data_IF_639907288054
#
_entry.id   IF_639907288054
#
_cell.length_a   1.000
_cell.length_b   1.000
_cell.length_c   1.000
_cell.angle_alpha   90.00
_cell.angle_beta   90.00
_cell.angle_gamma   90.00
#
_symmetry.space_group_name_H-M   'P 1'
#
loop_
_entity.id
_entity.type
_entity.pdbx_description
1 polymer ?
2 non-polymer ?
3 water ?
#
# COMPACT_ATOMS: atom_id res chain seq x y z
N UNK A 8 4.09 2.13 8.03
CA UNK A 8 4.98 2.02 6.81
C UNK A 8 4.61 0.73 6.09
N UNK A 9 5.60 0.05 5.53
CA UNK A 9 5.33 -1.22 4.88
C UNK A 9 5.44 -2.40 5.86
N UNK A 10 4.42 -2.52 6.70
CA UNK A 10 4.36 -3.41 7.82
C UNK A 10 2.87 -3.89 7.90
N UNK A 11 2.66 -5.21 8.04
CA UNK A 11 1.30 -5.86 8.16
C UNK A 11 0.71 -5.48 9.50
N UNK A 12 -0.50 -4.95 9.52
CA UNK A 12 -1.13 -4.65 10.84
C UNK A 12 -2.48 -5.41 10.98
N UNK A 13 -2.65 -6.13 12.08
CA UNK A 13 -3.79 -7.02 12.35
C UNK A 13 -4.32 -6.67 13.73
N UNK A 14 -5.47 -7.22 14.14
CA UNK A 14 -5.99 -7.03 15.49
C UNK A 14 -6.57 -8.35 15.95
N UNK A 15 -6.54 -8.56 17.26
CA UNK A 15 -7.28 -9.65 17.90
C UNK A 15 -8.76 -9.58 17.57
N UNK A 16 -9.41 -10.74 17.39
CA UNK A 16 -10.84 -10.85 17.17
C UNK A 16 -11.51 -11.81 18.19
N UNK A 17 -12.68 -11.41 18.67
CA UNK A 17 -13.52 -12.25 19.50
C UNK A 17 -14.89 -12.45 18.87
N UNK A 18 -15.38 -13.69 18.81
CA UNK A 18 -16.62 -14.01 18.06
C UNK A 18 -17.38 -15.10 18.91
N UNK A 19 -18.74 -15.18 18.78
CA UNK A 19 -19.49 -16.22 19.51
C UNK A 19 -19.42 -17.47 18.67
N UNK A 20 -19.25 -18.65 19.27
CA UNK A 20 -19.42 -19.90 18.53
C UNK A 20 -20.68 -19.86 17.60
N UNK A 21 -20.57 -20.28 16.34
CA UNK A 21 -21.71 -20.16 15.44
C UNK A 21 -21.77 -18.89 14.62
N UNK A 22 -21.17 -17.79 15.12
CA UNK A 22 -21.16 -16.49 14.39
C UNK A 22 -20.11 -16.44 13.24
N UNK A 23 -19.86 -15.25 12.70
CA UNK A 23 -18.89 -15.04 11.62
C UNK A 23 -17.77 -14.12 12.07
N UNK A 24 -16.51 -14.56 11.95
CA UNK A 24 -15.38 -13.65 12.27
C UNK A 24 -14.82 -13.08 11.01
N UNK A 25 -14.31 -11.86 11.10
CA UNK A 25 -13.56 -11.29 9.99
C UNK A 25 -12.17 -10.91 10.43
N UNK A 26 -11.16 -11.47 9.78
CA UNK A 26 -9.73 -11.20 10.10
C UNK A 26 -9.17 -10.24 9.06
N UNK A 27 -8.68 -9.11 9.51
CA UNK A 27 -8.20 -8.08 8.59
C UNK A 27 -6.74 -7.77 8.75
N UNK A 28 -5.99 -7.81 7.65
CA UNK A 28 -4.59 -7.44 7.69
C UNK A 28 -4.40 -6.23 6.80
N UNK A 29 -3.84 -5.18 7.37
CA UNK A 29 -3.63 -3.97 6.56
C UNK A 29 -2.18 -3.58 6.42
N UNK A 30 -1.86 -2.88 5.33
CA UNK A 30 -0.50 -2.33 5.09
C UNK A 30 -0.60 -0.86 4.66
N UNK A 31 0.12 0.03 5.32
CA UNK A 31 -0.03 1.45 4.97
C UNK A 31 0.56 1.81 3.60
N UNK A 32 1.75 1.32 3.35
CA UNK A 32 2.47 1.71 2.19
C UNK A 32 2.88 0.42 1.52
N UNK A 33 2.49 0.18 0.28
CA UNK A 33 2.86 -1.08 -0.35
C UNK A 33 2.74 -0.99 -1.81
N UNK A 34 3.47 -1.88 -2.46
CA UNK A 34 3.28 -2.19 -3.84
C UNK A 34 2.71 -3.59 -4.02
N UNK A 35 2.96 -4.19 -5.16
CA UNK A 35 3.03 -5.62 -5.43
C UNK A 35 3.24 -6.61 -4.32
N UNK A 36 3.84 -6.23 -3.26
CA UNK A 36 4.33 -7.20 -2.37
C UNK A 36 3.19 -7.98 -1.75
N UNK A 37 3.27 -9.27 -1.76
CA UNK A 37 2.19 -10.15 -1.43
C UNK A 37 1.88 -10.35 0.00
N UNK A 38 0.62 -10.51 0.27
CA UNK A 38 0.09 -10.84 1.61
C UNK A 38 -0.51 -12.28 1.68
N UNK A 39 -0.54 -12.87 2.86
CA UNK A 39 -0.99 -14.23 2.99
C UNK A 39 -1.48 -14.47 4.42
N UNK A 40 -2.67 -15.10 4.56
CA UNK A 40 -3.15 -15.55 5.84
C UNK A 40 -2.93 -17.03 6.08
N UNK A 41 -2.57 -17.42 7.31
CA UNK A 41 -2.41 -18.83 7.66
C UNK A 41 -3.14 -19.05 8.95
N UNK A 42 -3.36 -20.33 9.33
CA UNK A 42 -4.16 -20.59 10.52
C UNK A 42 -3.25 -21.05 11.62
N UNK A 43 -3.81 -21.42 12.77
CA UNK A 43 -2.99 -21.89 13.88
C UNK A 43 -2.10 -23.09 13.49
N UNK A 44 -2.48 -23.90 12.53
CA UNK A 44 -1.66 -25.05 12.22
C UNK A 44 -0.54 -24.66 11.24
N UNK A 45 -0.51 -23.38 10.86
CA UNK A 45 0.38 -22.82 9.83
C UNK A 45 -0.03 -23.14 8.38
N UNK A 46 -1.25 -23.64 8.16
CA UNK A 46 -1.70 -23.93 6.81
C UNK A 46 -2.14 -22.66 6.13
N UNK A 47 -1.96 -22.54 4.83
CA UNK A 47 -2.29 -21.33 4.14
C UNK A 47 -3.81 -21.26 3.82
N UNK A 48 -4.41 -20.04 3.98
CA UNK A 48 -5.88 -19.81 3.87
C UNK A 48 -6.11 -19.03 2.62
N UNK A 49 -5.49 -17.87 2.50
CA UNK A 49 -5.44 -17.20 1.24
C UNK A 49 -4.04 -16.66 0.99
N UNK A 50 -3.65 -16.72 -0.27
CA UNK A 50 -2.46 -16.08 -0.76
C UNK A 50 -2.94 -15.01 -1.71
N UNK A 51 -2.81 -13.75 -1.32
CA UNK A 51 -3.59 -12.66 -1.99
C UNK A 51 -5.02 -13.09 -2.26
N UNK A 52 -5.53 -12.89 -3.46
CA UNK A 52 -6.89 -13.28 -3.75
C UNK A 52 -7.10 -14.81 -3.98
N UNK A 53 -6.10 -15.68 -3.81
CA UNK A 53 -6.24 -17.09 -4.18
C UNK A 53 -6.47 -17.98 -2.99
N UNK A 54 -7.58 -18.69 -2.98
CA UNK A 54 -7.91 -19.48 -1.83
C UNK A 54 -6.93 -20.63 -1.78
N UNK A 55 -6.52 -21.08 -0.61
CA UNK A 55 -5.67 -22.23 -0.45
C UNK A 55 -6.48 -23.40 0.08
N UNK A 56 -6.39 -23.61 1.38
CA UNK A 56 -7.17 -24.58 2.13
C UNK A 56 -8.64 -24.52 1.71
N UNK A 57 -9.13 -25.69 1.29
CA UNK A 57 -10.54 -25.83 0.99
C UNK A 57 -11.16 -25.92 2.39
N UNK A 58 -11.94 -24.96 2.74
CA UNK A 58 -12.79 -25.04 3.93
C UNK A 58 -13.75 -23.98 3.50
N UNK A 59 -14.99 -24.41 3.29
CA UNK A 59 -16.04 -23.68 2.60
C UNK A 59 -16.48 -22.54 3.44
N UNK A 60 -16.24 -22.64 4.74
CA UNK A 60 -16.50 -21.52 5.67
C UNK A 60 -15.57 -20.30 5.54
N UNK A 61 -14.42 -20.47 4.90
CA UNK A 61 -13.45 -19.37 4.87
C UNK A 61 -13.56 -18.66 3.52
N UNK A 62 -13.94 -17.39 3.52
CA UNK A 62 -14.20 -16.74 2.23
C UNK A 62 -13.47 -15.39 2.15
N UNK A 63 -13.51 -14.72 1.02
CA UNK A 63 -12.66 -13.56 0.83
C UNK A 63 -13.51 -12.25 0.97
N UNK A 64 -13.17 -11.45 1.97
CA UNK A 64 -13.77 -10.14 2.12
C UNK A 64 -13.16 -9.15 1.18
N UNK A 65 -11.81 -9.07 1.15
CA UNK A 65 -11.10 -8.10 0.29
C UNK A 65 -9.63 -8.43 0.10
N UNK A 66 -9.16 -8.38 -1.13
CA UNK A 66 -7.73 -8.55 -1.46
C UNK A 66 -7.28 -7.34 -2.24
N UNK A 67 -6.30 -6.64 -1.72
CA UNK A 67 -5.67 -5.52 -2.51
C UNK A 67 -4.25 -5.35 -2.04
N UNK A 68 -3.54 -4.36 -2.55
CA UNK A 68 -2.20 -4.12 -2.09
C UNK A 68 -2.15 -3.67 -0.64
N UNK A 69 -3.22 -3.11 -0.10
CA UNK A 69 -3.27 -2.52 1.23
C UNK A 69 -4.11 -3.32 2.26
N UNK A 70 -4.74 -4.38 1.81
CA UNK A 70 -5.70 -5.06 2.66
C UNK A 70 -5.83 -6.49 2.27
N UNK A 71 -5.73 -7.38 3.23
CA UNK A 71 -6.20 -8.71 2.97
C UNK A 71 -7.14 -9.15 4.07
N UNK A 72 -8.41 -9.32 3.72
CA UNK A 72 -9.41 -9.64 4.80
C UNK A 72 -10.19 -10.89 4.48
N UNK A 73 -10.44 -11.74 5.48
CA UNK A 73 -11.12 -12.99 5.19
C UNK A 73 -12.18 -13.21 6.26
N UNK A 74 -13.28 -13.94 5.91
CA UNK A 74 -14.34 -14.23 6.91
C UNK A 74 -14.30 -15.70 7.20
N UNK A 75 -14.39 -16.11 8.47
CA UNK A 75 -14.68 -17.48 8.82
C UNK A 75 -16.16 -17.53 9.29
N UNK A 76 -17.05 -18.21 8.57
CA UNK A 76 -18.48 -18.28 9.01
C UNK A 76 -18.73 -19.53 9.84
N UNK A 77 -19.81 -19.52 10.63
CA UNK A 77 -20.17 -20.66 11.47
C UNK A 77 -18.97 -21.13 12.29
N UNK A 78 -18.40 -20.29 13.11
CA UNK A 78 -17.11 -20.64 13.68
C UNK A 78 -17.30 -21.64 14.77
N UNK A 79 -16.35 -22.52 15.01
CA UNK A 79 -16.48 -23.42 16.15
C UNK A 79 -15.36 -23.20 17.13
N UNK A 80 -15.52 -23.77 18.32
CA UNK A 80 -14.49 -23.62 19.32
C UNK A 80 -13.15 -24.12 18.84
N UNK A 81 -13.12 -24.88 17.80
CA UNK A 81 -11.83 -25.39 17.43
C UNK A 81 -11.08 -24.48 16.44
N UNK A 82 -11.72 -23.38 15.99
CA UNK A 82 -11.07 -22.33 15.18
C UNK A 82 -10.24 -21.35 16.06
N UNK A 83 -10.42 -21.40 17.37
CA UNK A 83 -9.75 -20.51 18.29
C UNK A 83 -8.23 -20.61 18.08
N UNK A 84 -7.50 -19.49 18.17
CA UNK A 84 -6.03 -19.62 18.11
C UNK A 84 -5.35 -18.45 17.43
N UNK A 85 -4.09 -18.64 17.08
CA UNK A 85 -3.28 -17.59 16.51
C UNK A 85 -3.18 -17.64 15.01
N UNK A 86 -3.77 -16.66 14.32
CA UNK A 86 -3.70 -16.60 12.86
C UNK A 86 -2.58 -15.66 12.43
N UNK A 87 -1.88 -15.95 11.33
CA UNK A 87 -0.82 -15.07 10.93
C UNK A 87 -0.89 -14.51 9.57
N UNK A 88 -0.77 -13.19 9.51
CA UNK A 88 -0.74 -12.48 8.23
C UNK A 88 0.75 -12.26 7.90
N UNK A 89 1.18 -12.50 6.67
CA UNK A 89 2.63 -12.40 6.34
C UNK A 89 2.67 -11.51 5.18
N UNK A 90 3.63 -10.59 5.15
CA UNK A 90 3.80 -9.74 3.99
C UNK A 90 5.20 -10.02 3.46
N UNK A 91 5.35 -10.33 2.17
CA UNK A 91 6.61 -10.89 1.67
C UNK A 91 7.60 -9.86 1.18
N UNK A 92 7.94 -8.93 2.07
CA UNK A 92 9.15 -8.06 1.96
C UNK A 92 10.37 -8.96 2.21
N UNK A 93 11.56 -8.43 1.95
CA UNK A 93 12.82 -9.15 2.19
C UNK A 93 13.54 -8.46 3.34
N UNK A 94 13.58 -9.04 4.57
CA UNK A 94 13.07 -10.30 5.06
C UNK A 94 11.54 -10.24 5.23
N UNK A 95 10.90 -11.39 5.37
CA UNK A 95 9.44 -11.44 5.58
C UNK A 95 9.00 -10.72 6.87
N UNK A 96 7.83 -10.08 6.82
CA UNK A 96 7.25 -9.49 8.06
C UNK A 96 5.92 -10.16 8.38
N UNK A 97 5.64 -10.38 9.66
CA UNK A 97 4.44 -11.08 10.05
C UNK A 97 3.78 -10.30 11.15
N UNK A 98 2.48 -10.51 11.33
CA UNK A 98 1.69 -9.93 12.37
C UNK A 98 0.60 -10.96 12.71
N UNK A 99 0.34 -11.19 14.00
CA UNK A 99 -0.57 -12.23 14.46
C UNK A 99 -1.90 -11.66 14.93
N UNK A 100 -2.99 -12.39 14.67
CA UNK A 100 -4.33 -12.04 15.20
C UNK A 100 -4.81 -13.25 15.92
N UNK A 101 -5.10 -13.06 17.18
CA UNK A 101 -5.55 -14.17 17.98
C UNK A 101 -7.07 -14.18 17.92
N UNK A 102 -7.65 -15.27 17.44
CA UNK A 102 -9.10 -15.40 17.34
C UNK A 102 -9.62 -16.09 18.59
N UNK A 103 -10.39 -15.35 19.40
CA UNK A 103 -11.10 -16.01 20.51
C UNK A 103 -12.62 -16.27 20.23
N UNK A 104 -13.04 -17.50 20.56
CA UNK A 104 -14.38 -18.03 20.31
C UNK A 104 -15.04 -18.34 21.65
N UNK A 105 -16.11 -17.59 21.89
CA UNK A 105 -16.81 -17.65 23.16
C UNK A 105 -17.92 -18.70 22.99
N UNK A 106 -18.07 -19.58 23.97
CA UNK A 106 -19.22 -20.53 23.97
C UNK A 106 -20.51 -19.79 24.24
N UNK A 107 -21.63 -20.32 23.73
CA UNK A 107 -22.98 -19.82 24.09
C UNK A 107 -23.36 -20.25 25.53
N UNK A 108 -23.83 -19.30 26.38
CA UNK A 108 -24.17 -19.67 27.76
C UNK A 108 -25.28 -20.69 27.76
N UNK B 8 21.31 15.46 -7.21
CA UNK B 8 21.32 16.51 -6.16
C UNK B 8 19.96 16.54 -5.55
N UNK B 9 19.57 17.70 -5.03
CA UNK B 9 18.27 17.88 -4.35
C UNK B 9 17.23 18.42 -5.34
N UNK B 10 16.82 17.52 -6.24
CA UNK B 10 15.93 17.81 -7.39
C UNK B 10 15.00 16.56 -7.49
N UNK B 11 13.68 16.78 -7.68
CA UNK B 11 12.68 15.70 -7.84
C UNK B 11 12.85 15.09 -9.22
N UNK B 12 12.94 13.75 -9.28
CA UNK B 12 13.03 13.08 -10.57
C UNK B 12 11.85 12.08 -10.80
N UNK B 13 11.23 12.18 -11.96
CA UNK B 13 10.14 11.31 -12.35
C UNK B 13 10.21 10.88 -13.85
N UNK B 14 9.31 9.97 -14.29
CA UNK B 14 9.27 9.51 -15.66
C UNK B 14 7.81 9.40 -16.12
N UNK B 15 7.59 9.52 -17.43
CA UNK B 15 6.33 9.20 -18.08
C UNK B 15 5.91 7.75 -17.87
N UNK B 16 4.61 7.55 -17.61
CA UNK B 16 4.02 6.20 -17.49
C UNK B 16 2.92 5.92 -18.51
N UNK B 17 2.94 4.72 -19.07
CA UNK B 17 1.88 4.27 -19.95
C UNK B 17 1.16 3.07 -19.34
N UNK B 18 -0.17 3.11 -19.39
CA UNK B 18 -0.99 2.05 -18.73
C UNK B 18 -2.27 1.68 -19.54
N UNK B 19 -2.69 0.42 -19.40
CA UNK B 19 -3.90 -0.02 -20.07
C UNK B 19 -5.09 0.45 -19.27
N UNK B 20 -6.08 0.97 -19.97
CA UNK B 20 -7.38 1.23 -19.36
C UNK B 20 -7.81 0.06 -18.41
N UNK B 21 -8.13 0.37 -17.14
CA UNK B 21 -8.51 -0.68 -16.18
C UNK B 21 -7.32 -1.24 -15.44
N UNK B 22 -6.09 -0.86 -15.86
CA UNK B 22 -4.89 -1.38 -15.24
C UNK B 22 -4.52 -0.57 -14.00
N UNK B 23 -3.34 -0.83 -13.47
CA UNK B 23 -2.80 -0.12 -12.31
C UNK B 23 -1.50 0.63 -12.65
N UNK B 24 -1.51 1.95 -12.46
CA UNK B 24 -0.31 2.82 -12.67
C UNK B 24 0.43 3.13 -11.39
N UNK B 25 1.75 3.19 -11.46
CA UNK B 25 2.52 3.68 -10.30
C UNK B 25 3.27 4.91 -10.77
N UNK B 26 3.07 6.03 -10.06
CA UNK B 26 3.79 7.27 -10.30
C UNK B 26 4.89 7.43 -9.22
N UNK B 27 6.14 7.55 -9.64
CA UNK B 27 7.24 7.57 -8.68
C UNK B 27 8.08 8.85 -8.82
N UNK B 28 8.30 9.51 -7.69
CA UNK B 28 9.18 10.65 -7.71
C UNK B 28 10.31 10.40 -6.75
N UNK B 29 11.54 10.67 -7.21
CA UNK B 29 12.74 10.38 -6.42
C UNK B 29 13.58 11.62 -6.21
N UNK B 30 14.27 11.66 -5.06
CA UNK B 30 15.25 12.71 -4.76
C UNK B 30 16.56 12.08 -4.23
N UNK B 31 17.66 12.40 -4.91
CA UNK B 31 19.02 11.88 -4.55
C UNK B 31 19.55 12.37 -3.17
N UNK B 32 19.44 13.66 -2.93
CA UNK B 32 19.96 14.20 -1.70
C UNK B 32 18.83 14.97 -1.08
N UNK B 33 18.55 14.69 0.16
CA UNK B 33 17.44 15.43 0.77
C UNK B 33 17.39 15.21 2.25
N UNK B 34 16.93 16.27 2.93
CA UNK B 34 16.62 16.21 4.35
C UNK B 34 15.06 16.08 4.43
N UNK B 35 14.53 16.65 5.52
CA UNK B 35 13.15 17.01 5.71
C UNK B 35 12.31 17.58 4.59
N UNK B 36 12.87 18.07 3.51
CA UNK B 36 12.03 18.85 2.57
C UNK B 36 10.86 18.03 2.01
N UNK B 37 9.65 18.60 2.00
CA UNK B 37 8.48 17.81 1.64
C UNK B 37 8.34 17.56 0.17
N UNK B 38 7.76 16.41 -0.17
CA UNK B 38 7.30 16.07 -1.53
C UNK B 38 5.76 16.04 -1.59
N UNK B 39 5.20 16.30 -2.77
CA UNK B 39 3.75 16.37 -2.99
C UNK B 39 3.48 15.95 -4.42
N UNK B 40 2.52 15.00 -4.66
CA UNK B 40 1.94 14.78 -6.00
C UNK B 40 0.67 15.55 -6.28
N UNK B 41 0.43 15.99 -7.50
CA UNK B 41 -0.81 16.67 -7.83
C UNK B 41 -1.28 16.19 -9.16
N UNK B 42 -2.62 16.17 -9.39
CA UNK B 42 -3.15 15.59 -10.64
C UNK B 42 -3.19 16.63 -11.72
N UNK B 43 -3.69 16.28 -12.91
CA UNK B 43 -3.68 17.23 -14.04
C UNK B 43 -4.56 18.46 -13.85
N UNK B 44 -5.48 18.45 -12.90
CA UNK B 44 -6.28 19.66 -12.63
C UNK B 44 -5.63 20.44 -11.46
N UNK B 45 -4.45 20.01 -10.97
CA UNK B 45 -3.69 20.69 -9.86
C UNK B 45 -4.13 20.39 -8.41
N UNK B 46 -4.99 19.37 -8.24
CA UNK B 46 -5.41 18.92 -6.95
C UNK B 46 -4.33 18.06 -6.31
N UNK B 47 -4.20 18.20 -5.01
CA UNK B 47 -3.21 17.48 -4.29
C UNK B 47 -3.70 16.01 -4.07
N UNK B 48 -2.81 15.08 -4.38
CA UNK B 48 -3.10 13.63 -4.26
C UNK B 48 -2.51 13.21 -2.98
N UNK B 49 -1.23 13.55 -2.75
CA UNK B 49 -0.56 13.19 -1.51
C UNK B 49 0.44 14.31 -1.22
N UNK B 50 0.53 14.68 0.05
CA UNK B 50 1.49 15.59 0.59
C UNK B 50 2.33 14.75 1.54
N UNK B 51 3.55 14.36 1.15
CA UNK B 51 4.29 13.32 1.93
C UNK B 51 3.42 12.04 2.12
N UNK B 52 3.37 11.47 3.32
CA UNK B 52 2.57 10.29 3.50
C UNK B 52 1.03 10.54 3.71
N UNK B 53 0.56 11.78 3.60
CA UNK B 53 -0.80 12.17 3.95
C UNK B 53 -1.73 12.28 2.75
N UNK B 54 -2.77 11.46 2.72
CA UNK B 54 -3.60 11.43 1.54
C UNK B 54 -4.42 12.72 1.49
N UNK B 55 -4.65 13.30 0.31
CA UNK B 55 -5.43 14.54 0.18
C UNK B 55 -6.75 14.23 -0.53
N UNK B 56 -6.77 14.26 -1.87
CA UNK B 56 -7.98 13.94 -2.64
C UNK B 56 -8.48 12.54 -2.29
N UNK B 57 -9.74 12.47 -1.88
CA UNK B 57 -10.37 11.18 -1.64
C UNK B 57 -10.79 10.73 -3.00
N UNK B 58 -10.11 9.71 -3.46
CA UNK B 58 -10.43 8.99 -4.65
C UNK B 58 -9.79 7.73 -4.19
N UNK B 59 -10.64 6.76 -3.86
CA UNK B 59 -10.18 5.53 -3.28
C UNK B 59 -9.24 4.74 -4.23
N UNK B 60 -9.13 5.10 -5.50
CA UNK B 60 -8.23 4.34 -6.36
C UNK B 60 -6.75 4.73 -6.15
N UNK B 61 -6.46 5.79 -5.41
CA UNK B 61 -5.12 6.37 -5.36
C UNK B 61 -4.59 6.05 -3.99
N UNK B 62 -3.53 5.24 -3.95
CA UNK B 62 -3.02 4.75 -2.69
C UNK B 62 -1.49 4.99 -2.59
N UNK B 63 -0.93 4.77 -1.42
CA UNK B 63 0.45 5.08 -1.15
C UNK B 63 1.39 3.86 -1.36
N UNK B 64 2.28 3.95 -2.34
CA UNK B 64 3.35 2.94 -2.48
C UNK B 64 4.47 3.18 -1.47
N UNK B 65 5.00 4.40 -1.41
CA UNK B 65 6.10 4.74 -0.48
C UNK B 65 6.26 6.23 -0.27
N UNK B 66 6.43 6.69 0.97
CA UNK B 66 6.80 8.05 1.27
C UNK B 66 8.04 8.04 2.15
N UNK B 67 9.10 8.70 1.70
CA UNK B 67 10.35 8.89 2.53
C UNK B 67 10.92 10.18 2.07
N UNK B 68 12.02 10.61 2.66
CA UNK B 68 12.72 11.79 2.17
C UNK B 68 13.23 11.66 0.75
N UNK B 69 13.42 10.44 0.26
CA UNK B 69 14.00 10.22 -1.05
C UNK B 69 13.01 9.73 -2.14
N UNK B 70 11.78 9.44 -1.72
CA UNK B 70 10.81 8.87 -2.69
C UNK B 70 9.38 9.22 -2.34
N UNK B 71 8.58 9.70 -3.28
CA UNK B 71 7.19 9.65 -3.00
C UNK B 71 6.51 8.87 -4.16
N UNK B 72 5.86 7.76 -3.84
CA UNK B 72 5.31 6.95 -4.98
C UNK B 72 3.88 6.62 -4.70
N UNK B 73 3.03 6.68 -5.71
CA UNK B 73 1.63 6.41 -5.43
C UNK B 73 1.10 5.52 -6.56
N UNK B 74 0.00 4.80 -6.29
CA UNK B 74 -0.57 3.91 -7.31
C UNK B 74 -1.95 4.38 -7.62
N UNK B 75 -2.29 4.37 -8.91
CA UNK B 75 -3.65 4.57 -9.32
C UNK B 75 -4.21 3.28 -9.87
N UNK B 76 -5.24 2.75 -9.22
CA UNK B 76 -5.82 1.51 -9.68
C UNK B 76 -7.08 1.73 -10.53
N UNK B 77 -7.47 0.68 -11.28
CA UNK B 77 -8.62 0.71 -12.17
C UNK B 77 -8.61 1.97 -13.00
N UNK B 78 -7.54 2.25 -13.72
CA UNK B 78 -7.46 3.56 -14.39
C UNK B 78 -8.39 3.73 -15.58
N UNK B 79 -8.92 4.91 -15.79
CA UNK B 79 -9.72 5.14 -17.01
C UNK B 79 -9.12 6.21 -17.87
N UNK B 80 -9.66 6.34 -19.09
CA UNK B 80 -9.23 7.37 -20.01
C UNK B 80 -9.19 8.73 -19.43
N UNK B 81 -10.08 9.04 -18.51
CA UNK B 81 -10.05 10.39 -17.98
C UNK B 81 -8.99 10.63 -16.88
N UNK B 82 -8.20 9.62 -16.53
CA UNK B 82 -7.04 9.84 -15.66
C UNK B 82 -5.81 10.35 -16.48
N UNK B 83 -5.90 10.30 -17.80
CA UNK B 83 -4.76 10.63 -18.66
C UNK B 83 -4.31 12.09 -18.47
N UNK B 84 -3.01 12.33 -18.49
CA UNK B 84 -2.54 13.71 -18.44
C UNK B 84 -1.26 13.93 -17.65
N UNK B 85 -0.97 15.20 -17.42
CA UNK B 85 0.24 15.61 -16.81
C UNK B 85 0.07 15.67 -15.32
N UNK B 86 0.80 14.81 -14.58
CA UNK B 86 0.87 14.83 -13.09
C UNK B 86 2.13 15.52 -12.58
N UNK B 87 2.15 16.13 -11.40
CA UNK B 87 3.37 16.82 -11.07
C UNK B 87 3.80 16.61 -9.69
N UNK B 88 5.08 16.32 -9.51
CA UNK B 88 5.62 16.09 -8.18
C UNK B 88 6.36 17.37 -7.80
N UNK B 89 6.28 17.81 -6.53
CA UNK B 89 6.81 19.10 -6.14
C UNK B 89 7.68 18.85 -4.98
N UNK B 90 8.88 19.47 -4.98
CA UNK B 90 9.75 19.34 -3.81
C UNK B 90 9.86 20.76 -3.31
N UNK B 91 9.71 20.99 -2.00
CA UNK B 91 9.49 22.38 -1.48
C UNK B 91 10.76 22.96 -0.92
N UNK B 92 11.75 22.99 -1.80
CA UNK B 92 12.99 23.72 -1.64
C UNK B 92 12.63 25.23 -1.79
N UNK B 93 13.60 26.11 -1.60
CA UNK B 93 13.37 27.56 -1.79
C UNK B 93 14.27 28.03 -2.92
N UNK B 94 13.75 28.25 -4.15
CA UNK B 94 12.37 28.14 -4.59
C UNK B 94 11.92 26.70 -4.87
N UNK B 95 10.64 26.55 -5.17
CA UNK B 95 10.05 25.23 -5.34
C UNK B 95 10.61 24.59 -6.63
N UNK B 96 10.87 23.28 -6.59
CA UNK B 96 11.22 22.50 -7.81
C UNK B 96 10.12 21.46 -8.15
N UNK B 97 9.81 21.32 -9.42
CA UNK B 97 8.76 20.40 -9.82
C UNK B 97 9.34 19.56 -10.94
N UNK B 98 8.68 18.45 -11.22
CA UNK B 98 9.06 17.58 -12.30
C UNK B 98 7.71 16.93 -12.70
N UNK B 99 7.48 16.67 -13.98
CA UNK B 99 6.19 16.27 -14.51
C UNK B 99 6.24 14.86 -15.08
N UNK B 100 5.21 14.04 -14.80
CA UNK B 100 5.09 12.68 -15.35
C UNK B 100 3.80 12.71 -16.09
N UNK B 101 3.89 12.38 -17.35
CA UNK B 101 2.70 12.33 -18.17
C UNK B 101 2.21 10.88 -18.12
N UNK B 102 0.97 10.70 -17.68
CA UNK B 102 0.40 9.35 -17.59
C UNK B 102 -0.37 9.13 -18.90
N UNK B 103 0.06 8.16 -19.72
CA UNK B 103 -0.80 7.83 -20.88
C UNK B 103 -1.67 6.56 -20.65
N UNK B 104 -2.95 6.66 -21.00
CA UNK B 104 -3.89 5.56 -20.86
C UNK B 104 -4.38 5.04 -22.21
N UNK B 105 -4.09 3.77 -22.48
CA UNK B 105 -4.39 3.14 -23.77
C UNK B 105 -5.76 2.40 -23.71
N UNK B 106 -6.63 2.54 -24.72
CA UNK B 106 -7.89 1.78 -24.80
C UNK B 106 -7.59 0.31 -24.98
N UNK B 107 -8.40 -0.57 -24.44
CA UNK B 107 -8.30 -1.99 -24.81
C UNK B 107 -8.86 -2.18 -26.23
N UNK B 108 -8.20 -2.99 -27.10
CA UNK B 108 -8.68 -3.11 -28.49
C UNK B 108 -9.93 -3.97 -28.62
N UNK C 9 -20.74 20.99 7.11
CA UNK C 9 -19.29 20.61 6.73
C UNK C 9 -18.84 21.10 5.35
N UNK C 10 -18.66 22.40 5.29
CA UNK C 10 -18.35 23.12 4.07
C UNK C 10 -17.23 24.01 4.52
N UNK C 11 -16.35 24.38 3.59
CA UNK C 11 -15.40 25.40 3.97
C UNK C 11 -15.94 26.79 3.72
N UNK C 12 -15.68 27.67 4.67
CA UNK C 12 -15.99 29.12 4.50
C UNK C 12 -14.81 30.11 4.72
N UNK C 13 -14.62 30.99 3.76
CA UNK C 13 -13.65 32.09 3.89
C UNK C 13 -14.18 33.42 3.31
N UNK C 14 -13.38 34.49 3.36
CA UNK C 14 -13.87 35.81 2.96
C UNK C 14 -12.81 36.54 2.23
N UNK C 15 -13.24 37.38 1.29
CA UNK C 15 -12.37 38.39 0.73
C UNK C 15 -11.65 39.20 1.84
N UNK C 16 -10.40 39.58 1.55
CA UNK C 16 -9.55 40.33 2.47
C UNK C 16 -8.92 41.46 1.71
N UNK C 17 -8.93 42.67 2.29
CA UNK C 17 -8.20 43.83 1.76
C UNK C 17 -7.01 44.15 2.68
N UNK C 18 -5.87 44.48 2.06
CA UNK C 18 -4.66 44.84 2.81
C UNK C 18 -3.91 45.94 2.06
N UNK C 19 -3.34 46.84 2.84
CA UNK C 19 -2.37 47.84 2.34
C UNK C 19 -1.03 47.15 1.97
N UNK C 20 -0.50 47.46 0.80
CA UNK C 20 0.86 47.00 0.44
C UNK C 20 1.94 47.22 1.55
N UNK C 21 2.75 46.21 1.85
CA UNK C 21 3.67 46.31 2.99
C UNK C 21 3.03 45.89 4.31
N UNK C 22 1.72 45.67 4.28
CA UNK C 22 0.98 45.21 5.44
C UNK C 22 0.98 43.72 5.66
N UNK C 23 0.26 43.33 6.70
CA UNK C 23 0.06 41.95 7.11
C UNK C 23 -1.40 41.55 6.85
N UNK C 24 -1.62 40.58 5.96
CA UNK C 24 -2.93 39.93 5.75
C UNK C 24 -3.06 38.56 6.46
N UNK C 25 -4.25 38.27 6.93
CA UNK C 25 -4.55 37.00 7.56
C UNK C 25 -5.61 36.33 6.70
N UNK C 26 -5.38 35.05 6.35
CA UNK C 26 -6.40 34.29 5.64
C UNK C 26 -6.88 33.16 6.52
N UNK C 27 -8.22 33.12 6.68
CA UNK C 27 -8.87 32.24 7.64
C UNK C 27 -9.92 31.43 6.93
N UNK C 28 -9.87 30.13 7.16
CA UNK C 28 -10.86 29.25 6.61
C UNK C 28 -11.49 28.52 7.77
N UNK C 29 -12.81 28.47 7.77
CA UNK C 29 -13.59 27.80 8.83
C UNK C 29 -14.49 26.68 8.27
N UNK C 30 -14.67 25.66 9.08
CA UNK C 30 -15.56 24.56 8.79
C UNK C 30 -16.41 24.38 10.04
N UNK C 31 -17.69 24.73 9.95
CA UNK C 31 -18.63 24.63 11.09
C UNK C 31 -18.55 23.25 11.79
N UNK C 32 -18.80 22.16 11.05
CA UNK C 32 -18.70 20.85 11.67
C UNK C 32 -17.80 19.98 10.83
N UNK C 33 -16.91 19.25 11.51
CA UNK C 33 -15.85 18.50 10.88
C UNK C 33 -15.22 17.54 11.87
N UNK C 34 -14.92 16.34 11.40
CA UNK C 34 -14.01 15.40 12.07
C UNK C 34 -12.57 15.67 11.54
N UNK C 35 -11.78 14.62 11.51
CA UNK C 35 -10.46 14.70 11.01
C UNK C 35 -10.38 14.70 9.50
N UNK C 36 -11.03 15.64 8.84
CA UNK C 36 -10.89 15.80 7.43
C UNK C 36 -9.96 17.00 7.20
N UNK C 37 -8.94 16.79 6.36
CA UNK C 37 -7.88 17.77 6.16
C UNK C 37 -8.30 19.06 5.43
N UNK C 38 -7.73 20.19 5.83
CA UNK C 38 -7.87 21.48 5.10
C UNK C 38 -6.56 21.93 4.44
N UNK C 39 -6.66 22.67 3.33
CA UNK C 39 -5.43 23.16 2.65
C UNK C 39 -5.60 24.55 2.05
N UNK C 40 -4.66 25.44 2.30
CA UNK C 40 -4.58 26.68 1.50
C UNK C 40 -3.66 26.56 0.30
N UNK C 41 -4.07 27.12 -0.83
CA UNK C 41 -3.20 27.24 -1.98
C UNK C 41 -3.28 28.63 -2.60
N UNK C 42 -2.20 29.05 -3.26
CA UNK C 42 -2.13 30.43 -3.69
C UNK C 42 -2.82 30.66 -5.03
N UNK C 43 -2.66 31.85 -5.64
CA UNK C 43 -3.40 31.94 -6.92
C UNK C 43 -2.73 31.22 -8.08
N UNK C 44 -1.44 30.93 -7.95
CA UNK C 44 -0.76 30.11 -8.96
C UNK C 44 -1.10 28.62 -8.79
N UNK C 45 -1.95 28.30 -7.80
CA UNK C 45 -2.32 26.94 -7.38
C UNK C 45 -1.29 26.16 -6.54
N UNK C 46 -0.34 26.88 -5.97
CA UNK C 46 0.67 26.24 -5.22
C UNK C 46 0.22 26.08 -3.86
N UNK C 47 0.65 24.98 -3.26
CA UNK C 47 0.32 24.72 -1.89
C UNK C 47 1.12 25.61 -0.89
N UNK C 48 0.38 26.26 0.02
CA UNK C 48 0.93 27.05 1.12
C UNK C 48 0.96 26.28 2.40
N UNK C 49 -0.18 25.72 2.81
CA UNK C 49 -0.18 24.97 4.06
C UNK C 49 -1.07 23.77 3.89
N UNK C 50 -0.62 22.60 4.41
CA UNK C 50 -1.44 21.44 4.38
C UNK C 50 -1.67 21.12 5.83
N UNK C 51 -2.90 21.38 6.26
CA UNK C 51 -3.17 21.44 7.68
C UNK C 51 -2.04 22.26 8.29
N UNK C 52 -1.38 21.74 9.34
CA UNK C 52 -0.33 22.52 10.02
C UNK C 52 1.03 22.53 9.28
N UNK C 53 1.15 21.74 8.22
CA UNK C 53 2.44 21.57 7.54
C UNK C 53 2.66 22.62 6.49
N UNK C 54 3.78 23.29 6.61
CA UNK C 54 4.07 24.39 5.71
C UNK C 54 4.57 23.78 4.40
N UNK C 55 4.22 24.37 3.27
CA UNK C 55 4.63 23.81 1.99
C UNK C 55 5.66 24.73 1.24
N UNK C 56 5.12 25.61 0.37
CA UNK C 56 5.85 26.73 -0.27
C UNK C 56 6.72 27.39 0.77
N UNK C 57 7.98 27.57 0.40
CA UNK C 57 8.95 28.13 1.34
C UNK C 57 8.96 29.63 1.65
N UNK C 58 8.25 30.44 0.85
CA UNK C 58 8.03 31.86 1.18
C UNK C 58 7.94 32.14 2.70
N UNK C 59 9.00 32.67 3.33
CA UNK C 59 8.97 32.85 4.79
C UNK C 59 8.19 34.10 5.25
N UNK C 60 7.60 34.83 4.31
CA UNK C 60 6.59 35.87 4.67
C UNK C 60 5.26 35.24 5.11
N UNK C 61 5.13 33.91 4.93
CA UNK C 61 3.85 33.19 5.16
C UNK C 61 3.96 32.32 6.36
N UNK C 62 3.11 32.54 7.36
CA UNK C 62 3.21 31.76 8.58
C UNK C 62 1.84 31.20 8.98
N UNK C 63 1.87 30.35 9.98
CA UNK C 63 0.68 29.70 10.47
C UNK C 63 0.12 30.47 11.64
N UNK C 64 -1.14 30.90 11.53
CA UNK C 64 -1.82 31.49 12.69
C UNK C 64 -2.42 30.36 13.50
N UNK C 65 -3.29 29.59 12.85
CA UNK C 65 -3.92 28.48 13.54
C UNK C 65 -4.34 27.41 12.58
N UNK C 66 -4.09 26.17 13.01
CA UNK C 66 -4.58 24.98 12.34
C UNK C 66 -5.23 24.03 13.35
N UNK C 67 -6.48 23.72 13.12
CA UNK C 67 -7.17 22.68 13.89
C UNK C 67 -8.16 22.11 12.89
N UNK C 68 -9.05 21.23 13.32
CA UNK C 68 -10.02 20.68 12.40
C UNK C 68 -11.14 21.65 12.01
N UNK C 69 -11.27 22.77 12.69
CA UNK C 69 -12.35 23.76 12.36
C UNK C 69 -11.85 25.02 11.70
N UNK C 70 -10.54 25.19 11.73
CA UNK C 70 -9.91 26.41 11.22
C UNK C 70 -8.53 26.17 10.63
N UNK C 71 -8.35 26.74 9.45
CA UNK C 71 -7.01 26.97 8.96
C UNK C 71 -6.78 28.45 8.63
N UNK C 72 -5.90 29.07 9.45
CA UNK C 72 -5.58 30.52 9.34
C UNK C 72 -4.09 30.80 9.15
N UNK C 73 -3.75 31.50 8.08
CA UNK C 73 -2.36 31.82 7.81
C UNK C 73 -2.23 33.32 7.62
N UNK C 74 -1.00 33.83 7.79
CA UNK C 74 -0.70 35.25 7.55
C UNK C 74 0.40 35.45 6.52
N UNK C 75 0.21 36.46 5.68
CA UNK C 75 1.25 36.98 4.82
C UNK C 75 1.76 38.32 5.42
N UNK C 76 3.06 38.41 5.70
CA UNK C 76 3.69 39.68 6.06
C UNK C 76 4.30 40.32 4.84
N UNK C 77 4.47 41.64 4.91
CA UNK C 77 5.12 42.38 3.86
C UNK C 77 4.46 42.09 2.49
N UNK C 78 3.14 42.23 2.39
CA UNK C 78 2.52 41.81 1.14
C UNK C 78 2.95 42.72 0.00
N UNK C 79 2.99 42.16 -1.21
CA UNK C 79 3.40 42.88 -2.41
C UNK C 79 2.25 42.93 -3.41
N UNK C 80 2.33 43.85 -4.37
CA UNK C 80 1.29 43.96 -5.38
C UNK C 80 0.97 42.58 -6.03
N UNK C 81 2.00 41.76 -6.24
CA UNK C 81 1.86 40.46 -6.88
C UNK C 81 1.26 39.33 -6.01
N UNK C 82 0.86 39.64 -4.78
CA UNK C 82 0.15 38.72 -3.92
C UNK C 82 -1.36 38.80 -4.14
N UNK C 83 -1.79 39.80 -4.91
CA UNK C 83 -3.20 40.00 -5.15
C UNK C 83 -3.77 38.87 -6.01
N UNK C 84 -4.85 38.25 -5.54
CA UNK C 84 -5.63 37.34 -6.35
C UNK C 84 -6.42 36.32 -5.55
N UNK C 85 -7.00 35.36 -6.27
CA UNK C 85 -7.84 34.34 -5.69
C UNK C 85 -7.07 33.28 -4.89
N UNK C 86 -7.26 33.16 -3.59
CA UNK C 86 -6.62 32.10 -2.81
C UNK C 86 -7.62 31.00 -2.59
N UNK C 87 -7.23 29.73 -2.69
CA UNK C 87 -8.22 28.73 -2.38
C UNK C 87 -8.10 27.84 -1.14
N UNK C 88 -9.20 27.75 -0.40
CA UNK C 88 -9.26 26.86 0.75
C UNK C 88 -9.94 25.56 0.31
N UNK C 89 -9.23 24.43 0.40
CA UNK C 89 -9.78 23.11 0.07
C UNK C 89 -10.04 22.30 1.32
N UNK C 90 -11.20 21.62 1.34
CA UNK C 90 -11.58 20.71 2.43
C UNK C 90 -11.72 19.30 1.80
N UNK C 91 -10.94 18.32 2.23
CA UNK C 91 -10.92 17.05 1.49
C UNK C 91 -12.01 16.09 1.95
N UNK C 92 -13.25 16.50 1.70
CA UNK C 92 -14.43 15.64 1.74
C UNK C 92 -14.48 14.93 0.40
N UNK C 93 -15.43 14.01 0.27
CA UNK C 93 -15.55 13.21 -0.94
C UNK C 93 -16.88 13.54 -1.56
N UNK C 94 -16.92 14.36 -2.62
CA UNK C 94 -15.80 15.03 -3.28
C UNK C 94 -15.27 16.27 -2.54
N UNK C 95 -14.13 16.79 -3.03
CA UNK C 95 -13.55 17.95 -2.43
C UNK C 95 -14.53 19.16 -2.48
N UNK C 96 -14.57 19.95 -1.41
CA UNK C 96 -15.26 21.22 -1.38
C UNK C 96 -14.24 22.38 -1.19
N UNK C 97 -14.49 23.51 -1.88
CA UNK C 97 -13.56 24.62 -1.97
C UNK C 97 -14.24 25.95 -1.63
N UNK C 98 -13.52 26.85 -0.99
CA UNK C 98 -14.01 28.21 -0.80
C UNK C 98 -12.81 29.08 -1.19
N UNK C 99 -13.10 30.13 -1.97
CA UNK C 99 -12.13 31.11 -2.48
C UNK C 99 -12.16 32.42 -1.69
N UNK C 100 -10.98 32.88 -1.30
CA UNK C 100 -10.80 34.19 -0.72
C UNK C 100 -10.01 35.02 -1.71
N UNK C 101 -10.63 36.05 -2.27
CA UNK C 101 -9.86 37.05 -2.97
C UNK C 101 -9.09 38.00 -2.03
N UNK C 102 -7.84 38.30 -2.38
CA UNK C 102 -6.98 39.20 -1.60
C UNK C 102 -6.66 40.45 -2.41
N UNK C 103 -7.29 41.58 -2.07
CA UNK C 103 -6.96 42.83 -2.80
C UNK C 103 -5.88 43.64 -2.08
N UNK C 104 -4.92 44.09 -2.87
CA UNK C 104 -3.77 44.77 -2.33
C UNK C 104 -3.69 46.19 -2.87
N UNK C 105 -3.83 47.15 -1.96
CA UNK C 105 -3.88 48.56 -2.28
C UNK C 105 -2.50 49.13 -2.00
N UNK D 10 -2.48 -37.72 -4.04
CA UNK D 10 -1.60 -37.48 -5.20
C UNK D 10 -0.54 -36.40 -5.24
N UNK D 11 -0.15 -35.75 -4.10
CA UNK D 11 1.17 -35.12 -4.31
C UNK D 11 2.24 -36.17 -4.06
N UNK D 12 3.24 -36.17 -4.94
CA UNK D 12 4.44 -37.02 -4.81
C UNK D 12 5.78 -36.32 -4.98
N UNK D 13 6.57 -36.36 -3.92
CA UNK D 13 7.89 -35.78 -3.97
C UNK D 13 8.98 -36.82 -3.58
N UNK D 14 10.25 -36.41 -3.54
CA UNK D 14 11.31 -37.34 -3.18
C UNK D 14 12.47 -36.68 -2.46
N UNK D 15 13.06 -37.42 -1.53
CA UNK D 15 14.29 -37.00 -0.83
C UNK D 15 15.37 -36.53 -1.82
N UNK D 16 16.12 -35.51 -1.43
CA UNK D 16 17.12 -34.90 -2.28
C UNK D 16 18.40 -34.69 -1.48
N UNK D 17 19.56 -35.03 -2.07
CA UNK D 17 20.91 -34.73 -1.53
C UNK D 17 21.66 -33.67 -2.35
N UNK D 18 22.34 -32.77 -1.64
CA UNK D 18 23.11 -31.72 -2.32
C UNK D 18 24.33 -31.42 -1.47
N UNK D 19 25.48 -31.18 -2.14
CA UNK D 19 26.71 -30.77 -1.45
C UNK D 19 26.62 -29.26 -1.13
N UNK D 20 26.96 -28.88 0.12
CA UNK D 20 26.97 -27.47 0.54
C UNK D 20 27.52 -26.59 -0.61
N UNK D 21 26.95 -25.39 -0.80
CA UNK D 21 27.32 -24.57 -1.94
C UNK D 21 26.72 -24.98 -3.28
N UNK D 22 26.20 -26.20 -3.36
CA UNK D 22 25.59 -26.65 -4.62
C UNK D 22 24.15 -26.15 -4.79
N UNK D 23 23.52 -26.54 -5.90
CA UNK D 23 22.12 -26.23 -6.20
C UNK D 23 21.22 -27.49 -6.20
N UNK D 24 20.20 -27.50 -5.33
CA UNK D 24 19.23 -28.58 -5.24
C UNK D 24 17.95 -28.20 -5.99
N UNK D 25 17.30 -29.21 -6.60
CA UNK D 25 16.00 -29.05 -7.21
C UNK D 25 14.96 -29.88 -6.46
N UNK D 26 13.87 -29.22 -6.06
CA UNK D 26 12.75 -29.90 -5.44
C UNK D 26 11.55 -29.99 -6.43
N UNK D 27 11.11 -31.23 -6.63
CA UNK D 27 10.07 -31.57 -7.59
C UNK D 27 8.84 -32.17 -6.92
N UNK D 28 7.67 -31.64 -7.24
CA UNK D 28 6.46 -32.25 -6.68
C UNK D 28 5.57 -32.57 -7.84
N UNK D 29 5.06 -33.80 -7.79
CA UNK D 29 4.27 -34.41 -8.86
C UNK D 29 2.88 -34.80 -8.45
N UNK D 30 1.93 -34.47 -9.33
CA UNK D 30 0.53 -34.90 -9.18
C UNK D 30 0.09 -35.69 -10.42
N UNK D 31 -0.10 -37.00 -10.21
CA UNK D 31 -0.45 -37.93 -11.31
C UNK D 31 -1.62 -37.46 -12.24
N UNK D 32 -2.81 -37.27 -11.67
CA UNK D 32 -3.92 -36.66 -12.43
C UNK D 32 -4.42 -35.53 -11.58
N UNK D 33 -4.67 -34.40 -12.24
CA UNK D 33 -5.14 -33.21 -11.55
C UNK D 33 -5.88 -32.34 -12.54
N UNK D 34 -6.89 -31.66 -12.03
CA UNK D 34 -7.67 -30.65 -12.75
C UNK D 34 -6.92 -29.33 -12.61
N UNK D 35 -7.55 -28.37 -11.95
CA UNK D 35 -6.94 -27.11 -11.66
C UNK D 35 -6.92 -26.89 -10.13
N UNK D 36 -6.31 -27.82 -9.40
CA UNK D 36 -6.10 -27.68 -7.96
C UNK D 36 -4.64 -27.20 -7.70
N UNK D 37 -4.46 -26.32 -6.71
CA UNK D 37 -3.21 -25.62 -6.47
C UNK D 37 -2.16 -26.45 -5.76
N UNK D 38 -0.90 -26.18 -6.10
CA UNK D 38 0.21 -26.72 -5.35
C UNK D 38 1.04 -25.60 -4.69
N UNK D 39 1.70 -25.91 -3.56
CA UNK D 39 2.47 -24.96 -2.79
C UNK D 39 3.66 -25.66 -2.15
N UNK D 40 4.87 -25.11 -2.30
CA UNK D 40 6.04 -25.60 -1.55
C UNK D 40 6.27 -24.72 -0.35
N UNK D 41 6.63 -25.30 0.78
CA UNK D 41 7.08 -24.53 1.89
C UNK D 41 8.28 -25.18 2.60
N UNK D 42 8.95 -24.43 3.49
CA UNK D 42 10.32 -24.78 3.93
C UNK D 42 10.28 -25.43 5.27
N UNK D 43 11.45 -25.77 5.87
CA UNK D 43 11.30 -26.39 7.17
C UNK D 43 10.69 -25.52 8.26
N UNK D 44 10.77 -24.19 8.13
CA UNK D 44 10.15 -23.27 9.11
C UNK D 44 8.64 -23.14 8.85
N UNK D 45 8.15 -23.76 7.79
CA UNK D 45 6.76 -23.65 7.35
C UNK D 45 6.42 -22.38 6.55
N UNK D 46 7.47 -21.72 6.05
CA UNK D 46 7.25 -20.52 5.30
C UNK D 46 6.98 -20.90 3.90
N UNK D 47 6.01 -20.23 3.30
CA UNK D 47 5.65 -20.53 1.92
C UNK D 47 6.81 -20.03 1.02
N UNK D 48 7.27 -20.87 0.09
CA UNK D 48 8.27 -20.54 -0.94
C UNK D 48 7.60 -20.22 -2.26
N UNK D 49 6.79 -21.13 -2.80
CA UNK D 49 6.07 -20.88 -4.04
C UNK D 49 4.66 -21.38 -3.85
N UNK D 50 3.71 -20.55 -4.27
CA UNK D 50 2.31 -20.93 -4.28
C UNK D 50 1.94 -21.01 -5.73
N UNK D 51 1.83 -22.22 -6.29
CA UNK D 51 1.89 -22.41 -7.76
C UNK D 51 3.09 -21.64 -8.39
N UNK D 52 2.87 -20.85 -9.43
CA UNK D 52 3.96 -20.07 -10.04
C UNK D 52 4.37 -18.79 -9.28
N UNK D 53 3.71 -18.49 -8.15
CA UNK D 53 3.84 -17.21 -7.46
C UNK D 53 4.93 -17.34 -6.43
N UNK D 54 5.97 -16.51 -6.54
CA UNK D 54 7.01 -16.58 -5.52
C UNK D 54 6.50 -15.96 -4.21
N UNK D 55 6.94 -16.50 -3.08
CA UNK D 55 6.58 -15.90 -1.82
C UNK D 55 7.80 -15.42 -0.98
N UNK D 56 8.40 -16.30 -0.15
CA UNK D 56 9.62 -15.93 0.63
C UNK D 56 10.61 -15.35 -0.38
N UNK D 57 11.18 -14.22 -0.06
CA UNK D 57 12.13 -13.54 -0.92
C UNK D 57 13.53 -13.87 -0.52
N UNK D 58 13.98 -15.03 -0.87
CA UNK D 58 15.35 -15.46 -0.68
C UNK D 58 15.66 -15.63 -2.15
N UNK D 59 16.61 -14.86 -2.69
CA UNK D 59 16.74 -14.81 -4.14
C UNK D 59 17.52 -16.01 -4.68
N UNK D 60 18.00 -16.85 -3.76
CA UNK D 60 18.51 -18.20 -4.05
C UNK D 60 17.47 -19.22 -4.57
N UNK D 61 16.20 -19.00 -4.19
CA UNK D 61 15.11 -19.91 -4.54
C UNK D 61 14.50 -19.51 -5.86
N UNK D 62 14.48 -20.42 -6.82
CA UNK D 62 13.86 -20.10 -8.10
C UNK D 62 12.82 -21.09 -8.55
N UNK D 63 12.06 -20.67 -9.55
CA UNK D 63 11.07 -21.50 -10.15
C UNK D 63 11.73 -22.24 -11.28
N UNK D 64 11.67 -23.56 -11.24
CA UNK D 64 12.07 -24.38 -12.38
C UNK D 64 10.82 -24.65 -13.24
N UNK D 65 9.79 -25.24 -12.62
CA UNK D 65 8.53 -25.50 -13.33
C UNK D 65 7.25 -25.51 -12.49
N UNK D 66 6.22 -24.87 -13.04
CA UNK D 66 4.89 -24.87 -12.46
C UNK D 66 3.83 -25.14 -13.56
N UNK D 67 2.98 -26.12 -13.27
CA UNK D 67 1.88 -26.53 -14.13
C UNK D 67 0.94 -27.23 -13.16
N UNK D 68 -0.20 -27.74 -13.63
CA UNK D 68 -1.05 -28.54 -12.75
C UNK D 68 -0.47 -29.91 -12.37
N UNK D 69 0.61 -30.33 -13.02
CA UNK D 69 1.09 -31.71 -12.79
C UNK D 69 2.41 -31.72 -12.02
N UNK D 70 3.01 -30.54 -11.94
CA UNK D 70 4.32 -30.46 -11.33
C UNK D 70 4.59 -29.09 -10.78
N UNK D 71 5.09 -29.07 -9.54
CA UNK D 71 5.79 -27.89 -9.03
C UNK D 71 7.23 -28.19 -8.63
N UNK D 72 8.15 -27.57 -9.37
CA UNK D 72 9.56 -27.69 -9.06
C UNK D 72 10.27 -26.39 -8.83
N UNK D 73 11.09 -26.38 -7.77
CA UNK D 73 11.89 -25.22 -7.44
C UNK D 73 13.34 -25.57 -7.19
N UNK D 74 14.21 -24.58 -7.45
CA UNK D 74 15.64 -24.74 -7.25
C UNK D 74 16.11 -23.84 -6.13
N UNK D 75 16.95 -24.42 -5.29
CA UNK D 75 17.67 -23.69 -4.27
C UNK D 75 19.17 -23.64 -4.70
N UNK D 76 19.61 -22.50 -5.22
CA UNK D 76 21.04 -22.39 -5.53
C UNK D 76 21.84 -22.08 -4.27
N UNK D 77 23.14 -22.39 -4.28
CA UNK D 77 24.01 -21.85 -3.27
C UNK D 77 23.68 -22.40 -1.86
N UNK D 78 23.44 -23.69 -1.73
CA UNK D 78 22.86 -24.14 -0.47
C UNK D 78 23.84 -24.12 0.70
N UNK D 79 23.32 -23.94 1.91
CA UNK D 79 24.15 -23.96 3.12
C UNK D 79 23.63 -25.02 4.03
N UNK D 80 24.35 -25.31 5.12
CA UNK D 80 23.93 -26.37 6.07
C UNK D 80 22.57 -26.13 6.76
N UNK D 81 22.23 -24.86 6.95
CA UNK D 81 21.00 -24.48 7.59
C UNK D 81 19.77 -24.67 6.69
N UNK D 82 19.97 -25.06 5.42
CA UNK D 82 18.86 -25.30 4.51
C UNK D 82 18.37 -26.73 4.63
N UNK D 83 19.09 -27.54 5.40
CA UNK D 83 18.78 -28.95 5.53
C UNK D 83 17.44 -29.17 6.25
N UNK D 84 16.64 -30.11 5.77
CA UNK D 84 15.46 -30.52 6.52
C UNK D 84 14.27 -30.79 5.65
N UNK D 85 13.11 -30.85 6.31
CA UNK D 85 11.84 -31.21 5.70
C UNK D 85 11.18 -30.08 4.94
N UNK D 86 11.11 -30.19 3.62
CA UNK D 86 10.33 -29.28 2.80
C UNK D 86 9.01 -30.00 2.56
N UNK D 87 7.89 -29.25 2.58
CA UNK D 87 6.62 -29.87 2.27
C UNK D 87 5.90 -29.32 1.08
N UNK D 88 5.45 -30.24 0.23
CA UNK D 88 4.57 -29.91 -0.87
C UNK D 88 3.09 -30.11 -0.46
N UNK D 89 2.23 -29.12 -0.69
CA UNK D 89 0.81 -29.24 -0.38
C UNK D 89 -0.02 -29.23 -1.65
N UNK D 90 -1.03 -30.11 -1.72
CA UNK D 90 -2.02 -30.11 -2.81
C UNK D 90 -3.39 -29.78 -2.18
N UNK D 91 -4.01 -28.65 -2.59
CA UNK D 91 -5.20 -28.15 -1.89
C UNK D 91 -6.48 -28.82 -2.41
N UNK D 92 -6.49 -30.14 -2.24
CA UNK D 92 -7.70 -30.96 -2.36
C UNK D 92 -8.50 -30.68 -1.11
N UNK D 93 -9.72 -31.23 -1.04
CA UNK D 93 -10.55 -31.11 0.15
C UNK D 93 -10.73 -32.51 0.75
N UNK D 94 -10.01 -32.86 1.83
CA UNK D 94 -8.99 -32.14 2.63
C UNK D 94 -7.61 -32.10 1.96
N UNK D 95 -6.77 -31.21 2.47
CA UNK D 95 -5.45 -31.04 1.93
C UNK D 95 -4.60 -32.36 2.05
N UNK D 96 -3.73 -32.58 1.10
CA UNK D 96 -2.76 -33.68 1.14
C UNK D 96 -1.35 -33.14 1.03
N UNK D 97 -0.40 -33.81 1.68
CA UNK D 97 0.99 -33.32 1.75
C UNK D 97 2.00 -34.42 1.45
N UNK D 98 3.16 -34.06 0.92
CA UNK D 98 4.22 -35.00 0.76
C UNK D 98 5.44 -34.21 1.17
N UNK D 99 6.27 -34.78 2.06
CA UNK D 99 7.52 -34.14 2.48
C UNK D 99 8.75 -34.65 1.72
N UNK D 100 9.62 -33.74 1.37
CA UNK D 100 10.94 -34.15 0.91
C UNK D 100 11.97 -33.70 1.94
N UNK D 101 12.89 -34.59 2.30
CA UNK D 101 13.94 -34.19 3.20
C UNK D 101 15.21 -33.79 2.37
N UNK D 102 15.80 -32.64 2.69
CA UNK D 102 16.94 -32.16 1.93
C UNK D 102 18.17 -32.42 2.72
N UNK D 103 19.06 -33.29 2.23
CA UNK D 103 20.30 -33.43 2.95
C UNK D 103 21.40 -32.63 2.26
N UNK D 104 22.13 -31.88 3.09
CA UNK D 104 23.24 -31.01 2.67
C UNK D 104 24.51 -31.56 3.31
N UNK D 105 25.48 -31.99 2.50
CA UNK D 105 26.82 -32.35 3.03
C UNK D 105 27.87 -31.28 2.73
N UNK D 106 28.80 -31.12 3.69
CA UNK D 106 29.79 -30.04 3.71
C UNK D 106 31.06 -30.36 2.96
X LIG E 1 -3.96 -10.48 21.53
X LIG E 1 -3.47 -9.53 22.64
X LIG E 1 -2.15 -10.01 23.30
X LIG E 1 -2.28 -11.43 23.86
X LIG E 1 -2.99 -12.40 22.85
X LIG E 1 -3.71 -13.62 23.46
X LIG E 1 -3.47 -7.08 22.90
X LIG E 1 -3.58 -7.19 24.41
X LIG E 1 -3.41 -8.17 22.13
X LIG E 1 -1.80 -9.18 24.39
X LIG E 1 -0.99 -11.79 24.35
X LIG E 1 -4.06 -11.77 22.15
X LIG E 1 -3.09 -14.22 24.58
X LIG E 1 -3.41 -5.98 22.36
X LIG F 1 5.66 -7.24 -8.82
X LIG F 1 6.43 -8.55 -8.53
X LIG F 1 7.63 -8.90 -9.41
X LIG F 1 7.57 -8.19 -10.74
X LIG F 1 7.42 -6.83 -10.14
X LIG F 1 8.07 -5.72 -10.94
X LIG F 1 6.73 -8.91 -6.12
X LIG F 1 5.54 -9.79 -6.07
X LIG F 1 7.08 -8.38 -7.27
X LIG F 1 7.69 -10.27 -9.57
X LIG F 1 8.76 -8.25 -11.48
X LIG F 1 6.04 -6.79 -10.08
X LIG F 1 8.92 -4.93 -10.13
X LIG F 1 7.36 -8.67 -5.12
X LIG G 1 6.85 12.75 -21.48
X LIG G 1 7.90 13.01 -22.60
X LIG G 1 7.98 14.51 -23.05
X LIG G 1 6.60 14.94 -23.54
X LIG G 1 5.52 14.57 -22.47
X LIG G 1 4.09 14.93 -22.92
X LIG G 1 9.58 11.44 -23.35
X LIG G 1 8.71 11.18 -24.57
X LIG G 1 9.19 12.34 -22.41
X LIG G 1 8.92 14.71 -24.10
X LIG G 1 6.59 16.30 -23.97
X LIG G 1 5.60 13.17 -22.07
X LIG G 1 3.63 14.13 -24.01
X LIG G 1 10.63 10.80 -23.27
X LIG H 1 12.26 19.82 9.39
X LIG H 1 11.31 21.07 9.42
X LIG H 1 11.26 21.87 10.77
X LIG H 1 12.47 21.74 11.75
X LIG H 1 13.63 20.92 11.14
X LIG H 1 14.79 20.61 12.11
X LIG H 1 11.27 21.93 7.03
X LIG H 1 10.44 20.77 6.52
X LIG H 1 11.61 22.01 8.33
X LIG H 1 10.08 21.48 11.46
X LIG H 1 12.94 23.01 12.20
X LIG H 1 13.05 19.73 10.59
X LIG H 1 14.62 19.39 12.85
X LIG H 1 11.61 22.80 6.21
X LIG I 1 -14.72 38.39 -3.70
X LIG I 1 -16.14 38.91 -3.87
X LIG I 1 -16.77 38.44 -5.19
X LIG I 1 -15.94 38.91 -6.37
X LIG I 1 -14.50 38.42 -6.17
X LIG I 1 -13.53 38.84 -7.29
X LIG I 1 -17.63 39.57 -2.04
X LIG I 1 -17.66 40.98 -2.56
X LIG I 1 -16.92 38.63 -2.68
X LIG I 1 -18.02 39.08 -5.31
X LIG I 1 -16.55 38.48 -7.59
X LIG I 1 -14.01 38.82 -4.87
X LIG I 1 -13.30 40.24 -7.38
X LIG I 1 -18.27 39.24 -1.04
X LIG J 1 -8.81 12.57 15.16
X LIG J 1 -8.20 11.18 15.24
X LIG J 1 -7.66 10.82 16.64
X LIG J 1 -7.22 12.01 17.47
X LIG J 1 -8.06 13.25 17.23
X LIG J 1 -7.56 14.40 18.11
X LIG J 1 -9.29 9.61 13.65
X LIG J 1 -10.42 8.65 13.45
X LIG J 1 -9.22 10.21 14.85
X LIG J 1 -6.55 9.93 16.50
X LIG J 1 -7.26 11.69 18.84
X LIG J 1 -8.03 13.53 15.85
X LIG J 1 -6.85 15.40 17.41
X LIG J 1 -8.48 9.81 12.74
X LIG K 1 13.77 -39.10 3.71
X LIG K 1 13.64 -40.62 3.76
X LIG K 1 12.76 -40.98 4.96
X LIG K 1 13.48 -40.51 6.24
X LIG K 1 13.97 -39.03 6.15
X LIG K 1 14.84 -38.63 7.38
X LIG K 1 13.66 -42.39 1.89
X LIG K 1 14.21 -43.51 2.73
X LIG K 1 13.39 -41.17 2.42
X LIG K 1 12.59 -42.38 5.04
X LIG K 1 12.69 -40.78 7.41
X LIG K 1 14.55 -38.70 4.86
X LIG K 1 16.24 -38.54 7.18
X LIG K 1 13.43 -42.63 0.70
#
# INVERSE_FOLDING_TARGET
SKVKGSQGQFPLTQNVTVVEGGTAILTCRVDQNDNTSLQWSNPAQQTLYFDDKKALRDNRIELVRASWHELSISVSDVSLSDEGQYTCSLFTMPVKTSKAYLTVLGVP
SKVKGSQGQFPLTQNVTVVEGGTAILTCRVDQNDNTSLQWSNPAQQTLYFDDKKALRDNRIELVRASWHELSISVSDVSLSDEGQYTCSLFTMPVKTSKAYLTVLGVP
SKVKGSQGQFPLTQNVTVVEGGTAILTCRVDQNDNTSLQWSNPAQQTLYFDDKKALRDNRIELVRASWHELSISVSDVSLSDEGQYTCSLFTMPVKTSKAYLTVLGVP
SKVKGSQGQFPLTQNVTVVEGGTAILTCRVDQNDNTSLQWSNPAQQTLYFDDKKALRDNRIELVRASWHELSISVSDVSLSDEGQYTCSLFTMPVKTSKAYLTVLGVP
NAG C1 C2 C3 C4 C5 C6 C7 C8 N2 O3 O4 O5 O6 O7
NAG C1 C2 C3 C4 C5 C6 C7 C8 N2 O3 O4 O5 O6 O7
NAG C1 C2 C3 C4 C5 C6 C7 C8 N2 O3 O4 O5 O6 O7
NAG C1 C2 C3 C4 C5 C6 C7 C8 N2 O3 O4 O5 O6 O7
NAG C1 C2 C3 C4 C5 C6 C7 C8 N2 O3 O4 O5 O6 O7
NAG C1 C2 C3 C4 C5 C6 C7 C8 N2 O3 O4 O5 O6 O7
NAG C1 C2 C3 C4 C5 C6 C7 C8 N2 O3 O4 O5 O6 O7
#
